data_IF_010954702633
#
_entry.id   IF_010954702633
#
_cell.length_a   1.000
_cell.length_b   1.000
_cell.length_c   1.000
_cell.angle_alpha   90.00
_cell.angle_beta   90.00
_cell.angle_gamma   90.00
#
_symmetry.space_group_name_H-M   'P 1'
#
loop_
_entity.id
_entity.type
_entity.pdbx_description
1 polymer ?
#
# COMPACT_ATOMS: atom_id res chain seq x y z
N UNK A 1 -37.02 16.80 -19.60
CA UNK A 1 -36.46 17.94 -18.86
C UNK A 1 -36.26 17.76 -17.27
N UNK A 2 -35.96 17.25 -16.45
CA UNK A 2 -35.76 16.85 -14.87
C UNK A 2 -34.52 16.40 -14.47
N UNK A 3 -32.99 17.43 -14.22
CA UNK A 3 -31.53 16.68 -13.47
C UNK A 3 -31.07 17.84 -12.78
N UNK A 4 -31.81 18.45 -11.81
CA UNK A 4 -31.65 19.21 -10.85
C UNK A 4 -30.59 18.65 -10.01
N UNK A 5 -30.89 17.26 -10.05
CA UNK A 5 -30.12 16.70 -9.29
C UNK A 5 -28.57 16.21 -9.28
N UNK A 6 -28.41 16.27 -10.48
CA UNK A 6 -27.36 15.40 -11.29
C UNK A 6 -26.16 16.92 -10.98
N UNK A 7 -26.74 18.09 -11.40
CA UNK A 7 -25.98 19.77 -11.00
C UNK A 7 -25.23 19.56 -9.58
N UNK A 8 -25.97 19.15 -8.53
CA UNK A 8 -25.65 19.10 -7.36
C UNK A 8 -24.28 18.12 -7.32
N UNK A 9 -24.50 16.79 -7.97
CA UNK A 9 -23.37 15.83 -7.96
C UNK A 9 -22.01 15.88 -8.97
N UNK A 10 -22.38 16.86 -9.54
CA UNK A 10 -20.61 16.96 -10.24
C UNK A 10 -19.63 18.17 -10.37
N UNK A 11 -20.78 19.23 -9.17
CA UNK A 11 -20.27 20.15 -8.93
C UNK A 11 -20.26 20.08 -7.09
N UNK A 12 -18.94 19.05 -6.50
CA UNK A 12 -19.00 19.22 -5.37
C UNK A 12 -18.03 20.78 -5.00
N UNK A 13 -18.90 21.41 -4.74
CA UNK A 13 -18.54 23.00 -4.68
C UNK A 13 -18.53 23.53 -2.90
N UNK A 14 -18.07 24.26 -3.10
CA UNK A 14 -18.42 24.99 -1.76
C UNK A 14 -19.72 24.85 -0.81
N UNK A 15 -20.48 25.80 -1.67
CA UNK A 15 -21.93 25.50 -0.95
C UNK A 15 -22.59 24.26 -1.16
N UNK A 16 -22.53 23.03 -1.65
CA UNK A 16 -23.21 21.72 -0.92
C UNK A 16 -21.89 21.43 0.30
N UNK A 17 -20.67 21.60 0.19
CA UNK A 17 -20.45 21.15 2.09
C UNK A 17 -21.61 21.94 2.36
N UNK A 18 -21.46 23.42 2.58
CA UNK A 18 -22.64 24.40 3.00
C UNK A 18 -23.63 23.57 3.81
N UNK A 19 -24.22 23.28 2.81
CA UNK A 19 -25.50 22.65 3.40
C UNK A 19 -25.22 21.04 3.72
N UNK A 20 -24.59 20.33 3.34
CA UNK A 20 -24.44 19.18 4.10
C UNK A 20 -24.02 19.29 5.59
N UNK A 21 -23.27 20.50 5.67
CA UNK A 21 -22.50 21.07 7.13
C UNK A 21 -24.22 21.42 8.27
N UNK A 22 -24.95 22.20 7.56
CA UNK A 22 -26.25 22.64 8.01
C UNK A 22 -27.01 21.82 8.61
N UNK A 23 -27.13 20.60 7.51
CA UNK A 23 -27.88 19.38 8.01
C UNK A 23 -27.25 18.60 8.91
N UNK A 24 -26.12 18.27 9.33
CA UNK A 24 -25.49 17.38 10.11
C UNK A 24 -25.31 18.50 11.46
N UNK A 25 -25.35 19.79 11.48
CA UNK A 25 -25.34 20.91 12.31
C UNK A 25 -26.95 20.69 13.10
N UNK A 26 -28.02 20.59 12.49
CA UNK A 26 -29.45 20.84 12.63
C UNK A 26 -29.80 18.86 13.37
N UNK A 27 -29.00 18.34 13.19
CA UNK A 27 -29.57 16.91 13.55
C UNK A 27 -28.30 16.60 15.01
N UNK A 28 -27.18 17.03 14.99
CA UNK A 28 -26.14 16.38 15.74
C UNK A 28 -26.22 17.87 16.95
N UNK A 29 -26.60 18.99 16.31
CA UNK A 29 -26.19 20.41 17.02
C UNK A 29 -24.81 20.87 16.48
N UNK A 30 -24.44 22.32 16.98
CA UNK A 30 -23.55 23.14 16.36
C UNK A 30 -22.51 22.73 17.46
N UNK A 31 -22.58 21.97 19.03
CA UNK A 31 -22.35 21.60 19.85
C UNK A 31 -21.69 20.53 19.70
N UNK A 32 -21.69 19.60 18.96
CA UNK A 32 -21.55 18.33 19.06
C UNK A 32 -20.28 18.26 17.65
N UNK A 33 -20.43 18.80 16.95
CA UNK A 33 -19.17 18.56 16.07
C UNK A 33 -17.83 19.29 16.51
N UNK A 34 -17.80 20.07 17.64
CA UNK A 34 -16.59 20.79 18.38
C UNK A 34 -16.10 19.77 19.11
N UNK A 35 -17.16 19.27 20.37
CA UNK A 35 -16.81 18.01 20.99
C UNK A 35 -16.18 17.35 20.62
N UNK A 36 -17.03 16.37 19.69
CA UNK A 36 -16.50 15.49 19.13
C UNK A 36 -14.91 15.53 18.44
N UNK A 37 -14.39 16.86 17.45
CA UNK A 37 -13.51 17.45 17.01
C UNK A 37 -12.48 17.11 18.50
N UNK A 38 -12.82 17.79 18.82
CA UNK A 38 -11.96 18.30 20.44
C UNK A 38 -11.49 16.92 21.27
N UNK A 39 -12.35 15.76 21.25
CA UNK A 39 -11.96 14.18 22.09
C UNK A 39 -10.94 13.64 20.96
N UNK A 40 -11.38 13.16 19.36
CA UNK A 40 -10.90 13.00 18.94
C UNK A 40 -9.41 13.56 18.42
N UNK A 41 -9.39 14.68 18.41
CA UNK A 41 -8.00 15.78 18.63
C UNK A 41 -6.86 14.89 19.63
N UNK A 42 -7.29 15.24 20.76
CA UNK A 42 -6.80 14.66 22.11
C UNK A 42 -6.50 13.31 21.95
N UNK A 43 -7.28 12.36 21.10
CA UNK A 43 -6.76 10.76 21.36
C UNK A 43 -6.41 10.79 20.30
N UNK A 44 -5.62 11.49 19.12
CA UNK A 44 -4.93 11.34 18.06
C UNK A 44 -3.70 12.00 18.46
N UNK A 45 -3.77 13.29 19.48
CA UNK A 45 -2.25 13.27 19.35
C UNK A 45 -1.75 12.55 21.15
N UNK A 46 -2.37 11.78 22.00
CA UNK A 46 -1.75 10.72 22.87
C UNK A 46 -1.21 9.93 22.34
N UNK A 47 -2.50 9.27 21.02
CA UNK A 47 -1.61 8.09 20.65
C UNK A 47 -0.48 8.40 19.80
N UNK A 48 -0.17 9.56 19.02
CA UNK A 48 0.89 10.46 18.09
C UNK A 48 2.26 9.76 19.27
N UNK A 49 2.31 10.63 20.11
CA UNK A 49 2.90 10.85 21.17
C UNK A 49 3.70 9.66 21.93
N UNK A 50 2.30 8.58 22.06
CA UNK A 50 3.01 7.58 22.94
C UNK A 50 3.44 6.48 21.46
N UNK A 51 3.49 6.90 20.16
CA UNK A 51 3.81 5.81 19.19
C UNK A 51 5.39 6.62 18.60
N UNK A 52 4.94 7.72 19.13
CA UNK A 52 6.73 8.25 18.81
C UNK A 52 7.83 7.73 19.95
N UNK A 53 7.33 8.13 21.28
CA UNK A 53 8.68 7.63 22.34
C UNK A 53 8.38 5.97 22.04
N UNK A 54 7.18 4.88 21.32
CA UNK A 54 7.84 3.86 21.49
C UNK A 54 8.89 3.91 20.51
N UNK A 55 8.38 4.70 19.06
CA UNK A 55 9.58 4.56 18.24
C UNK A 55 11.26 4.80 18.86
N UNK A 56 11.15 6.17 19.71
CA UNK A 56 12.51 6.71 19.79
C UNK A 56 13.16 5.20 20.83
N UNK A 57 12.55 4.71 21.68
CA UNK A 57 13.16 3.66 22.37
C UNK A 57 13.41 2.64 21.26
N UNK A 58 12.92 2.26 20.51
CA UNK A 58 13.43 1.21 19.56
C UNK A 58 14.93 1.82 18.50
N UNK A 59 14.80 2.84 18.33
CA UNK A 59 15.90 3.62 17.64
C UNK A 59 17.17 3.88 18.33
N UNK A 60 16.62 3.99 19.92
CA UNK A 60 18.09 4.11 20.99
C UNK A 60 18.69 2.87 21.17
N UNK A 61 17.27 1.67 21.33
CA UNK A 61 18.02 0.61 21.74
C UNK A 61 18.88 -0.13 20.30
N UNK A 62 18.58 -0.03 19.23
CA UNK A 62 19.17 -0.05 18.10
C UNK A 62 20.85 0.40 17.44
N UNK A 63 20.67 1.67 18.33
CA UNK A 63 22.16 2.73 18.48
C UNK A 63 22.98 1.87 19.59
N UNK A 64 22.43 1.37 20.84
CA UNK A 64 22.95 0.53 21.93
C UNK A 64 23.59 -0.57 21.54
N UNK A 65 24.05 -0.88 20.03
CA UNK A 65 24.87 -2.04 19.63
C UNK A 65 26.45 -1.29 19.88
N UNK A 66 27.15 -2.06 20.83
CA UNK A 66 28.16 -2.09 21.30
C UNK A 66 29.34 -2.06 20.32
N UNK A 67 29.43 -1.03 19.68
CA UNK A 67 30.71 -1.18 18.87
C UNK A 67 31.80 -1.92 18.29
N UNK A 68 31.66 -3.16 17.63
CA UNK A 68 32.90 -3.86 17.71
C UNK A 68 34.19 -3.42 18.00
N UNK A 69 35.20 -3.79 18.23
CA UNK A 69 36.27 -3.41 18.27
C UNK A 69 37.06 -2.84 17.29
N UNK A 70 36.60 -3.93 16.01
CA UNK A 70 37.45 -3.88 14.47
C UNK A 70 36.54 -2.68 13.87
N UNK A 71 37.41 -0.85 13.96
CA UNK A 71 37.62 -0.59 12.98
C UNK A 71 38.16 -0.90 12.18
N UNK A 72 37.89 -1.44 10.67
CA UNK A 72 38.85 -1.80 9.94
C UNK A 72 40.21 -0.99 9.75
N UNK A 73 41.04 -1.47 9.37
CA UNK A 73 42.09 -1.73 8.96
C UNK A 73 41.99 -0.60 7.24
N UNK A 74 42.39 0.32 7.23
CA UNK A 74 41.97 0.41 5.38
C UNK A 74 42.24 -0.65 4.60
N UNK A 75 41.19 -1.00 4.42
CA UNK A 75 41.79 -2.65 3.18
C UNK A 75 42.71 -1.93 1.99
N UNK A 76 43.60 -2.07 1.51
CA UNK A 76 44.32 -1.73 0.59
C UNK A 76 43.43 -2.50 -0.59
N UNK A 77 43.49 -0.81 -1.18
CA UNK A 77 42.61 -1.20 -2.75
C UNK A 77 43.24 -2.32 -3.67
N UNK A 78 42.41 -3.47 -3.51
CA UNK A 78 42.68 -4.58 -4.42
C UNK A 78 42.51 -4.16 -5.91
N UNK A 79 44.11 -4.08 -6.38
CA UNK A 79 44.31 -3.64 -7.89
C UNK A 79 42.90 -4.23 -9.33
N UNK A 80 42.22 -3.53 -9.30
CA UNK A 80 40.62 -3.60 -10.03
C UNK A 80 41.11 -4.67 -11.03
N UNK A 81 40.71 -6.32 -11.09
CA UNK A 81 40.21 -7.05 -11.90
C UNK A 81 39.57 -6.30 -13.16
N UNK A 82 40.00 -6.59 -14.48
CA UNK A 82 38.89 -5.88 -15.57
C UNK A 82 37.48 -6.61 -15.73
N UNK A 83 36.49 -5.76 -15.14
CA UNK A 83 35.08 -6.28 -15.59
C UNK A 83 34.83 -6.92 -16.88
N UNK A 84 34.12 -7.71 -16.97
CA UNK A 84 33.55 -8.52 -18.08
C UNK A 84 32.45 -7.05 -18.52
N UNK A 85 32.95 -6.06 -20.15
CA UNK A 85 32.06 -5.64 -20.63
C UNK A 85 31.07 -6.11 -20.58
N UNK A 86 29.81 -5.13 -20.39
CA UNK A 86 28.43 -5.63 -21.12
C UNK A 86 28.13 -5.17 -22.04
N UNK A 87 28.11 -6.34 -23.16
CA UNK A 87 27.61 -5.68 -24.54
C UNK A 87 26.02 -4.70 -24.21
N UNK A 88 26.50 -3.76 -24.93
CA UNK A 88 25.37 -3.15 -25.25
C UNK A 88 24.24 -3.35 -25.98
N UNK A 89 22.93 -3.78 -25.00
CA UNK A 89 21.98 -4.12 -26.29
C UNK A 89 21.21 -2.96 -26.82
N UNK A 90 21.61 -2.56 -28.32
CA UNK A 90 20.67 -1.82 -29.28
C UNK A 90 19.58 -2.15 -29.25
N UNK A 91 18.97 -0.59 -29.23
CA UNK A 91 17.42 -1.51 -29.71
C UNK A 91 17.11 -1.26 -31.32
N UNK A 92 17.47 -3.00 -31.77
CA UNK A 92 17.36 -2.49 -32.85
C UNK A 92 15.73 -2.56 -33.93
N UNK A 93 15.22 -1.19 -34.12
CA UNK A 93 14.05 -1.71 -35.04
C UNK A 93 14.09 -2.10 -36.08
N UNK A 94 13.41 -3.82 -35.57
CA UNK A 94 12.68 -4.33 -37.11
C UNK A 94 11.42 -4.55 -37.23
N UNK A 95 10.84 -3.62 -37.80
CA UNK A 95 9.28 -3.61 -37.80
C UNK A 95 9.50 -5.19 -39.32
N UNK A 96 8.62 -5.90 -38.80
CA UNK A 96 8.16 -7.07 -40.04
C UNK A 96 6.96 -7.53 -39.43
N UNK A 97 5.86 -7.69 -40.31
CA UNK A 97 4.59 -7.92 -40.69
C UNK A 97 4.52 -9.10 -40.26
N UNK A 98 4.04 -9.82 -39.31
CA UNK A 98 2.96 -10.93 -39.30
C UNK A 98 1.38 -10.99 -38.99
N UNK A 99 0.80 -11.13 -39.57
CA UNK A 99 -0.84 -11.59 -39.17
C UNK A 99 -1.36 -12.55 -38.65
N UNK A 100 -2.30 -12.51 -37.59
CA UNK A 100 -2.32 -13.59 -36.08
C UNK A 100 -3.69 -14.49 -37.62
N UNK A 101 -2.88 -15.10 -38.71
CA UNK A 101 -3.87 -16.61 -38.60
C UNK A 101 -4.67 -17.19 -37.36
N UNK A 102 -5.67 -17.20 -36.75
CA UNK A 102 -6.46 -17.40 -36.28
C UNK A 102 -7.11 -18.83 -36.35
N UNK A 103 -6.42 -20.23 -35.53
CA UNK A 103 -7.20 -21.54 -36.61
C UNK A 103 -7.77 -21.32 -34.89
N UNK A 104 -9.03 -22.24 -34.98
CA UNK A 104 -9.92 -22.95 -33.75
C UNK A 104 -9.30 -23.92 -33.45
N UNK A 105 -8.78 -24.61 -32.16
CA UNK A 105 -9.02 -25.86 -32.14
C UNK A 105 -9.59 -26.43 -31.03
N UNK A 106 -10.49 -26.73 -30.70
CA UNK A 106 -11.11 -27.06 -29.49
C UNK A 106 -10.46 -28.57 -28.65
N UNK A 107 -9.93 -28.86 -27.40
CA UNK A 107 -10.34 -30.10 -27.08
C UNK A 107 -9.36 -30.23 -26.12
N UNK A 108 -9.58 -30.64 -24.96
CA UNK A 108 -8.67 -31.68 -23.86
C UNK A 108 -8.88 -30.70 -22.41
N UNK A 109 -9.89 -31.15 -21.97
CA UNK A 109 -10.22 -31.73 -20.11
C UNK A 109 -9.21 -31.13 -19.08
N UNK A 110 -10.52 -30.11 -18.58
CA UNK A 110 -10.08 -29.43 -17.36
C UNK A 110 -9.16 -30.53 -16.06
N UNK A 111 -8.44 -30.21 -15.35
CA UNK A 111 -8.02 -30.83 -14.53
C UNK A 111 -9.39 -31.60 -13.44
N UNK A 112 -9.80 -32.26 -13.04
CA UNK A 112 -10.73 -32.37 -11.77
C UNK A 112 -9.82 -32.38 -10.35
N UNK A 113 -10.21 -31.31 -9.54
CA UNK A 113 -9.24 -31.34 -8.81
C UNK A 113 -9.91 -32.45 -7.56
N UNK A 114 -8.64 -33.32 -7.08
CA UNK A 114 -9.22 -34.01 -5.69
C UNK A 114 -9.51 -33.72 -4.64
N UNK A 115 -11.11 -33.69 -4.31
CA UNK A 115 -11.57 -33.53 -3.41
C UNK A 115 -10.81 -33.98 -1.89
N UNK A 116 -10.75 -33.28 -1.39
CA UNK A 116 -10.06 -33.02 0.09
C UNK A 116 -11.26 -33.62 1.18
N UNK A 117 -11.53 -34.97 1.06
CA UNK A 117 -12.50 -35.49 2.36
C UNK A 117 -11.59 -35.03 3.52
N UNK A 118 -12.55 -33.91 4.34
CA UNK A 118 -12.42 -33.43 5.26
C UNK A 118 -12.62 -34.37 6.64
N UNK A 119 -11.81 -33.96 7.00
CA UNK A 119 -12.20 -34.34 9.19
C UNK A 119 -12.10 -35.77 9.20
N UNK A 120 -10.95 -36.53 9.41
CA UNK A 120 -11.48 -38.11 10.40
C UNK A 120 -9.63 -38.03 11.37
N UNK A 121 -8.93 -36.89 11.61
CA UNK A 121 -7.77 -36.56 12.50
C UNK A 121 -8.19 -35.79 13.95
N UNK A 122 -9.44 -36.20 14.73
CA UNK A 122 -9.82 -35.70 16.03
C UNK A 122 -10.52 -37.05 16.46
N UNK A 123 -10.15 -37.84 16.84
CA UNK A 123 -9.66 -38.29 18.02
C UNK A 123 -8.91 -39.47 18.67
N UNK A 124 -8.08 -39.42 19.12
CA UNK A 124 -7.17 -40.58 19.51
C UNK A 124 -7.62 -40.33 21.30
N UNK A 125 -7.79 -41.06 22.17
CA UNK A 125 -8.02 -40.87 23.47
C UNK A 125 -9.03 -40.49 23.80
#
# INVERSE_FOLDING_TARGET
MQTPLFLFLGDLGGGEIMLIMVVILIFFGANKIPELARGLGKGIREFKDASSEIRSEFENAGRQQPQPPYSATPAQQVPAAPAPTATNYAPDAHSEAATPLASPMNGGTTPTQPERPRFDQMTNE
#
